data_IF_141446752337
#
_entry.id   IF_141446752337
#
_cell.length_a   1.000
_cell.length_b   1.000
_cell.length_c   1.000
_cell.angle_alpha   90.00
_cell.angle_beta   90.00
_cell.angle_gamma   90.00
#
_symmetry.space_group_name_H-M   'P 1'
#
loop_
_entity.id
_entity.type
_entity.pdbx_description
1 polymer ?
#
# COMPACT_ATOMS: atom_id res chain seq x y z
N UNK A 1 14.05 21.09 -10.39
CA UNK A 1 14.58 19.68 -10.78
C UNK A 1 15.00 18.68 -9.98
N UNK A 2 15.87 19.80 -9.30
CA UNK A 2 15.89 19.22 -7.72
C UNK A 2 15.04 17.49 -7.13
N UNK A 3 13.89 18.25 -7.07
CA UNK A 3 13.11 16.71 -6.20
C UNK A 3 12.96 15.74 -6.93
N UNK A 4 12.92 15.70 -8.46
CA UNK A 4 12.75 14.65 -9.67
C UNK A 4 14.74 13.83 -9.39
N UNK A 5 15.30 14.74 -9.09
CA UNK A 5 16.88 14.06 -8.97
C UNK A 5 16.73 13.27 -7.83
N UNK A 6 16.62 14.15 -6.86
CA UNK A 6 16.67 13.10 -5.53
C UNK A 6 15.77 12.13 -5.63
N UNK A 7 14.45 11.75 -5.84
CA UNK A 7 13.82 10.49 -5.85
C UNK A 7 14.02 9.91 -6.62
N UNK A 8 14.78 9.82 -7.83
CA UNK A 8 15.08 9.38 -8.76
C UNK A 8 14.80 7.40 -8.88
N UNK A 9 15.84 7.13 -8.15
CA UNK A 9 16.20 6.04 -7.77
C UNK A 9 14.95 5.39 -6.98
N UNK A 10 14.76 6.06 -5.71
CA UNK A 10 12.93 5.75 -5.29
C UNK A 10 11.49 5.40 -6.34
N UNK A 11 11.56 6.44 -7.18
CA UNK A 11 10.66 6.39 -8.04
C UNK A 11 10.59 5.20 -8.76
N UNK A 12 11.87 4.71 -9.54
CA UNK A 12 12.26 3.58 -10.24
C UNK A 12 12.30 2.28 -9.44
N UNK A 13 12.66 1.98 -8.09
CA UNK A 13 12.27 0.96 -7.37
C UNK A 13 10.85 0.15 -7.77
N UNK A 14 9.80 0.69 -8.03
CA UNK A 14 8.53 -0.13 -8.47
C UNK A 14 9.28 -0.90 -10.10
N UNK A 15 9.90 -1.00 -10.63
CA UNK A 15 10.51 -1.53 -11.48
C UNK A 15 11.25 -3.14 -11.30
N UNK A 16 11.40 -3.18 -10.04
CA UNK A 16 11.74 -4.31 -9.09
C UNK A 16 10.58 -5.29 -9.17
N UNK A 17 9.45 -4.84 -9.39
CA UNK A 17 8.46 -5.55 -8.83
C UNK A 17 7.62 -6.13 -10.25
N UNK A 18 7.15 -7.50 -10.11
CA UNK A 18 6.12 -8.37 -11.25
C UNK A 18 5.38 -7.17 -11.83
N UNK A 19 5.13 -7.24 -13.68
CA UNK A 19 4.40 -6.17 -13.60
C UNK A 19 3.05 -5.73 -12.90
N UNK A 20 2.26 -7.15 -13.21
CA UNK A 20 0.64 -6.60 -12.05
C UNK A 20 0.77 -6.13 -11.31
N UNK A 21 1.83 -5.82 -10.68
CA UNK A 21 1.92 -5.06 -9.66
C UNK A 21 2.33 -3.13 -10.13
N UNK A 22 2.81 -2.69 -10.67
CA UNK A 22 3.51 -2.10 -11.01
C UNK A 22 2.25 -0.91 -11.44
N UNK A 23 1.34 -1.14 -11.80
CA UNK A 23 0.42 -0.14 -12.49
C UNK A 23 -0.65 0.46 -11.25
N UNK A 24 -0.50 -0.38 -9.88
CA UNK A 24 -0.81 0.04 -8.87
C UNK A 24 -0.29 0.58 -7.85
N UNK A 25 1.03 0.37 -7.68
CA UNK A 25 2.27 0.75 -6.94
C UNK A 25 2.63 2.10 -7.61
N UNK A 26 2.33 2.42 -8.73
CA UNK A 26 2.63 3.87 -9.32
C UNK A 26 1.77 4.99 -8.74
N UNK A 27 1.27 4.87 -8.63
CA UNK A 27 -0.41 5.73 -8.38
C UNK A 27 -0.36 5.91 -6.57
N UNK A 28 -1.35 7.10 -6.09
CA UNK A 28 -1.68 7.16 -5.00
C UNK A 28 -2.77 7.12 -4.64
N UNK A 29 -3.79 6.54 -5.83
CA UNK A 29 -5.24 6.88 -5.98
C UNK A 29 -6.22 6.26 -5.00
N UNK A 30 -5.65 4.71 -4.37
CA UNK A 30 -6.09 4.08 -3.34
C UNK A 30 -5.77 4.89 -1.81
N UNK A 31 -4.66 5.77 -1.84
CA UNK A 31 -4.99 6.64 -0.78
C UNK A 31 -5.65 7.73 -0.61
N UNK A 32 -5.46 8.30 -1.73
CA UNK A 32 -6.16 9.59 -1.96
C UNK A 32 -7.78 9.33 -1.96
N UNK A 33 -8.23 8.29 -2.45
CA UNK A 33 -9.62 7.90 -2.41
C UNK A 33 -10.12 7.54 -0.58
N UNK A 34 -8.86 6.73 0.08
CA UNK A 34 -8.92 6.72 1.28
C UNK A 34 -9.30 7.94 2.03
N UNK A 35 -8.28 8.66 1.79
CA UNK A 35 -8.16 10.00 2.46
C UNK A 35 -9.90 11.05 2.22
N UNK A 36 -9.95 10.98 1.25
CA UNK A 36 -11.39 11.40 0.43
C UNK A 36 -12.50 10.92 1.34
N UNK A 37 -12.37 9.74 1.62
CA UNK A 37 -13.56 8.99 2.54
C UNK A 37 -13.59 9.46 3.82
N UNK A 38 -12.17 9.38 4.27
CA UNK A 38 -11.70 9.82 5.66
C UNK A 38 -12.67 11.67 5.98
N UNK A 39 -12.52 12.74 4.77
CA UNK A 39 -12.52 14.00 4.89
C UNK A 39 -14.09 14.18 4.70
N UNK A 40 -14.59 13.27 3.67
CA UNK A 40 -16.23 12.45 3.56
C UNK A 40 -16.88 12.92 5.16
N UNK A 41 -16.53 11.85 5.81
CA UNK A 41 -17.28 11.77 7.64
C UNK A 41 -16.74 12.58 8.33
N UNK A 42 -15.74 13.42 8.09
CA UNK A 42 -15.04 14.35 8.63
C UNK A 42 -16.16 15.51 8.50
N UNK A 43 -16.29 15.82 7.69
CA UNK A 43 -17.44 17.02 6.89
C UNK A 43 -18.54 17.13 7.86
N UNK A 44 -19.06 16.09 8.09
CA UNK A 44 -20.52 15.80 8.97
C UNK A 44 -20.04 15.98 10.18
N UNK A 45 -19.39 15.99 10.98
CA UNK A 45 -18.77 15.98 12.31
C UNK A 45 -18.60 17.48 12.66
N UNK A 46 -17.75 18.03 12.14
CA UNK A 46 -16.93 19.37 12.27
C UNK A 46 -16.27 19.10 12.33
N UNK A 47 -16.55 19.29 14.21
CA UNK A 47 -15.65 19.17 15.27
C UNK A 47 -15.43 18.32 16.19
N UNK A 48 -14.24 17.26 16.51
CA UNK A 48 -14.41 15.79 17.06
C UNK A 48 -14.58 16.53 18.99
N UNK A 49 -14.73 16.09 19.72
CA UNK A 49 -15.00 16.59 21.34
C UNK A 49 -13.54 16.10 21.64
N UNK A 50 -12.86 15.30 21.26
CA UNK A 50 -11.29 15.13 21.60
C UNK A 50 -10.45 14.17 20.72
N UNK A 51 -9.43 13.66 20.62
CA UNK A 51 -8.51 12.64 19.23
C UNK A 51 -9.55 11.45 19.50
N UNK A 52 -9.20 10.92 20.68
CA UNK A 52 -9.81 9.54 20.79
C UNK A 52 -11.27 9.25 20.11
N UNK A 53 -12.37 10.29 19.77
CA UNK A 53 -12.63 10.21 19.38
C UNK A 53 -12.82 10.47 17.38
N UNK A 54 -11.97 11.24 17.27
CA UNK A 54 -11.28 11.19 15.46
C UNK A 54 -10.65 9.74 15.73
N UNK A 55 -9.64 9.17 16.62
CA UNK A 55 -9.32 7.74 16.10
C UNK A 55 -10.16 6.99 15.73
N UNK A 56 -11.35 7.15 16.69
CA UNK A 56 -12.66 5.54 16.49
C UNK A 56 -12.98 6.10 15.20
N UNK A 57 -13.39 7.00 14.83
CA UNK A 57 -14.41 6.50 13.50
C UNK A 57 -13.25 6.43 12.50
N UNK A 58 -11.90 7.35 12.73
CA UNK A 58 -11.07 6.04 11.22
C UNK A 58 -10.50 4.69 11.84
N UNK A 59 -10.59 4.52 12.66
CA UNK A 59 -10.47 3.24 12.59
C UNK A 59 -11.74 1.79 12.53
N UNK A 60 -12.64 2.68 12.35
CA UNK A 60 -14.09 1.85 12.62
C UNK A 60 -14.20 1.89 10.85
N UNK A 61 -13.69 3.30 9.80
CA UNK A 61 -14.26 3.84 8.65
C UNK A 61 -12.53 2.33 8.09
N UNK A 62 -11.17 2.14 8.31
CA UNK A 62 -10.37 1.49 7.87
C UNK A 62 -11.11 0.05 8.35
N UNK A 63 -11.77 -0.18 9.05
CA UNK A 63 -11.79 -1.90 9.49
C UNK A 63 -13.16 -2.26 8.65
N UNK A 64 -13.89 -1.12 8.18
CA UNK A 64 -15.21 -1.61 7.04
C UNK A 64 -14.39 -1.60 5.49
N UNK A 65 -13.30 -0.86 5.10
CA UNK A 65 -12.26 -1.30 4.17
C UNK A 65 -11.60 -2.32 4.00
N UNK A 66 -11.07 -2.66 5.11
CA UNK A 66 -10.41 -4.19 5.16
C UNK A 66 -10.96 -4.80 5.13
N UNK A 67 -12.26 -4.87 5.45
CA UNK A 67 -13.60 -6.43 5.51
C UNK A 67 -13.59 -6.28 4.05
N UNK A 68 -14.09 -5.54 3.49
CA UNK A 68 -14.81 -5.16 2.08
C UNK A 68 -13.54 -5.68 1.20
N UNK A 69 -12.39 -5.73 1.42
CA UNK A 69 -11.35 -5.65 0.44
C UNK A 69 -11.42 -6.87 0.87
N UNK A 70 -10.79 -7.88 2.34
CA UNK A 70 -10.39 -9.13 2.14
C UNK A 70 -12.04 -10.76 1.93
N UNK A 71 -13.33 -9.87 1.96
CA UNK A 71 -14.37 -10.85 1.57
C UNK A 71 -15.07 -10.55 0.64
N UNK A 72 -14.79 -8.99 0.09
CA UNK A 72 -15.06 -9.02 -1.71
C UNK A 72 -13.83 -8.77 -2.64
N UNK A 73 -13.85 -8.14 -3.42
CA UNK A 73 -12.85 -7.94 -4.81
C UNK A 73 -11.78 -7.39 -4.12
N UNK A 74 -10.99 -8.13 -3.36
CA UNK A 74 -9.21 -7.63 -3.12
C UNK A 74 -8.75 -6.39 -4.44
N UNK A 75 -8.97 -5.58 -3.62
CA UNK A 75 -8.00 -4.49 -4.26
C UNK A 75 -6.54 -4.65 -4.85
N UNK A 76 -5.55 -5.28 -4.01
CA UNK A 76 -4.33 -5.88 -4.50
C UNK A 76 -4.40 -6.93 -3.73
N UNK A 77 -4.19 -8.00 -5.00
CA UNK A 77 -4.00 -10.08 -4.39
C UNK A 77 -2.44 -9.99 -4.51
N UNK A 78 -1.87 -10.36 -3.01
CA UNK A 78 -0.46 -10.23 -3.17
C UNK A 78 0.06 -11.94 -3.20
N UNK A 79 -1.13 -12.90 -3.70
CA UNK A 79 -0.69 -14.16 -3.49
C UNK A 79 0.43 -14.27 -4.75
N UNK A 80 0.94 -13.73 -5.84
CA UNK A 80 1.55 -13.90 -7.02
C UNK A 80 2.84 -13.31 -6.48
N UNK A 81 2.84 -11.79 -5.82
CA UNK A 81 3.73 -11.61 -4.75
C UNK A 81 4.74 -12.04 -3.92
N UNK A 82 3.77 -13.22 -3.08
CA UNK A 82 4.54 -13.91 -2.09
C UNK A 82 5.05 -15.04 -2.67
N UNK A 83 4.78 -15.14 -3.97
CA UNK A 83 5.24 -16.47 -4.38
C UNK A 83 6.67 -16.02 -5.31
N UNK A 84 6.58 -14.77 -6.13
CA UNK A 84 7.83 -14.45 -6.44
C UNK A 84 9.23 -14.24 -5.77
N UNK A 85 8.53 -13.43 -3.89
CA UNK A 85 9.44 -12.93 -2.97
C UNK A 85 10.14 -14.33 -2.25
N UNK A 86 9.47 -15.59 -2.60
CA UNK A 86 10.21 -16.84 -2.14
C UNK A 86 10.98 -17.07 -3.45
N UNK A 87 10.65 -16.86 -4.15
CA UNK A 87 11.86 -17.64 -5.35
C UNK A 87 12.88 -16.64 -5.35
N UNK A 88 12.80 -15.46 -5.24
CA UNK A 88 14.11 -14.41 -5.01
C UNK A 88 14.77 -14.82 -4.09
N UNK A 89 14.05 -15.26 -3.01
CA UNK A 89 15.20 -15.39 -1.41
C UNK A 89 15.91 -16.57 -1.72
N UNK A 90 15.31 -18.33 -1.93
CA UNK A 90 15.28 -19.17 -2.48
C UNK A 90 16.62 -18.42 -3.57
N UNK A 91 16.65 -18.11 -4.25
CA UNK A 91 17.70 -17.66 -5.41
C UNK A 91 18.85 -17.25 -4.87
N UNK A 92 18.40 -16.22 -3.44
CA UNK A 92 19.57 -15.57 -2.89
C UNK A 92 20.70 -16.30 -2.28
N UNK A 93 20.15 -17.14 -1.58
CA UNK A 93 20.01 -18.25 -0.59
C UNK A 93 20.99 -19.58 -1.49
N UNK A 94 20.73 -19.87 -2.53
CA UNK A 94 21.28 -20.61 -3.60
C UNK A 94 22.85 -20.02 -4.18
N UNK A 95 22.81 -18.58 -4.53
CA UNK A 95 23.61 -17.44 -4.71
C UNK A 95 24.73 -17.15 -4.07
N UNK A 96 24.49 -17.89 -2.56
CA UNK A 96 25.40 -17.12 -1.02
C UNK A 96 26.36 -18.86 -1.22
N UNK A 97 25.43 -19.33 -1.20
CA UNK A 97 26.01 -20.98 -1.37
C UNK A 97 27.19 -21.59 -2.07
N UNK A 98 26.96 -21.16 -3.34
CA UNK A 98 28.11 -21.45 -4.57
C UNK A 98 28.92 -20.51 -4.51
N UNK A 99 29.09 -19.11 -3.72
CA UNK A 99 30.60 -18.34 -3.67
C UNK A 99 31.37 -18.37 -2.41
N UNK A 100 30.60 -19.31 -0.99
CA UNK A 100 31.25 -19.76 -0.14
C UNK A 100 31.92 -21.37 -0.26
#
# INVERSE_FOLDING_TARGET
MECLEEGFDEALNILAFPKKYRVRLRSTNSQERLNEEIRRRERVIRIFPNEDSAIRLIGALLSEFHEQWSTGKKYLDMTEYHEWKKEQELSKTLTLAIVD
#
